data_IF_435664418553
#
_entry.id   IF_435664418553
#
_cell.length_a   1.000
_cell.length_b   1.000
_cell.length_c   1.000
_cell.angle_alpha   90.00
_cell.angle_beta   90.00
_cell.angle_gamma   90.00
#
_symmetry.space_group_name_H-M   'P 1'
#
loop_
_entity.id
_entity.type
_entity.pdbx_description
1 polymer ?
#
# COMPACT_ATOMS: atom_id res chain seq x y z
N UNK A 1 -22.38 36.04 -27.28
CA UNK A 1 -22.35 35.49 -25.58
C UNK A 1 -21.72 33.70 -25.61
N UNK A 2 -20.89 33.28 -25.76
CA UNK A 2 -20.75 32.22 -25.87
C UNK A 2 -20.87 31.43 -24.41
N UNK A 3 -22.09 30.54 -24.13
CA UNK A 3 -22.74 30.47 -22.59
C UNK A 3 -21.57 29.25 -22.20
N UNK A 4 -21.65 29.95 -20.94
CA UNK A 4 -20.11 28.98 -20.07
C UNK A 4 -20.76 27.77 -19.74
N UNK A 5 -20.30 26.60 -20.27
CA UNK A 5 -20.26 25.36 -19.76
C UNK A 5 -19.76 25.16 -18.56
N UNK A 6 -20.33 25.62 -17.45
CA UNK A 6 -19.81 25.55 -16.15
C UNK A 6 -20.51 24.33 -15.79
N UNK A 7 -20.97 23.31 -16.23
CA UNK A 7 -21.08 21.99 -15.41
C UNK A 7 -20.81 22.15 -14.01
N UNK A 8 -22.02 22.33 -12.91
CA UNK A 8 -21.56 22.55 -11.39
C UNK A 8 -21.70 20.38 -11.41
N UNK A 9 -20.22 20.46 -11.16
CA UNK A 9 -20.13 19.03 -10.20
C UNK A 9 -20.93 18.66 -9.11
N UNK A 10 -21.64 17.29 -9.27
CA UNK A 10 -22.52 16.94 -8.01
C UNK A 10 -21.74 16.68 -7.02
N UNK A 11 -22.02 17.07 -5.69
CA UNK A 11 -21.54 16.62 -4.21
C UNK A 11 -20.85 15.25 -4.28
N UNK A 12 -21.28 14.38 -4.95
CA UNK A 12 -21.04 12.60 -5.20
C UNK A 12 -19.86 12.75 -6.35
N UNK A 13 -19.77 13.15 -7.06
CA UNK A 13 -18.82 13.57 -8.35
C UNK A 13 -17.70 14.20 -7.62
N UNK A 14 -18.15 14.63 -6.87
CA UNK A 14 -16.86 15.56 -6.20
C UNK A 14 -15.97 14.87 -4.81
N UNK A 15 -17.06 13.68 -4.62
CA UNK A 15 -16.67 12.92 -3.73
C UNK A 15 -15.48 11.89 -4.39
N UNK A 16 -16.21 11.03 -5.33
CA UNK A 16 -15.46 10.47 -6.06
C UNK A 16 -14.15 10.88 -6.35
N UNK A 17 -13.88 12.10 -6.64
CA UNK A 17 -12.43 12.24 -6.70
C UNK A 17 -11.78 12.94 -5.89
N UNK A 18 -12.02 12.96 -4.62
CA UNK A 18 -11.78 13.03 -3.42
C UNK A 18 -10.98 11.91 -2.91
N UNK A 19 -11.77 10.14 -3.16
CA UNK A 19 -10.41 8.90 -2.85
C UNK A 19 -9.86 8.30 -3.68
N UNK A 20 -8.63 9.41 -3.88
CA UNK A 20 -7.33 8.92 -3.80
C UNK A 20 -6.42 9.16 -2.88
N UNK A 21 -5.39 7.83 -2.93
CA UNK A 21 -4.82 7.78 -1.98
C UNK A 21 -2.72 7.21 -2.72
N UNK A 22 -1.68 7.13 -2.40
CA UNK A 22 -0.88 6.73 -2.18
C UNK A 22 -0.44 6.07 -0.94
N UNK A 23 -0.47 4.73 -1.43
CA UNK A 23 0.88 3.92 -0.22
C UNK A 23 1.66 3.88 -1.00
N UNK A 24 3.09 3.84 -0.05
CA UNK A 24 4.12 3.73 -0.04
C UNK A 24 4.36 2.83 1.40
N UNK A 25 5.04 1.30 0.80
CA UNK A 25 5.63 0.12 2.04
C UNK A 25 6.68 -0.11 1.53
N UNK A 26 7.26 0.01 2.38
CA UNK A 26 8.67 -1.49 2.68
C UNK A 26 8.52 -1.99 3.71
N UNK A 27 9.41 -2.94 3.59
CA UNK A 27 9.96 -4.24 4.69
C UNK A 27 11.20 -3.97 4.91
N UNK A 28 11.73 -4.56 6.53
CA UNK A 28 13.13 -4.58 6.79
C UNK A 28 13.07 -6.42 7.78
N UNK A 29 14.37 -6.61 7.23
CA UNK A 29 14.45 -8.19 8.05
C UNK A 29 15.77 -7.37 8.83
N UNK A 30 15.67 -7.56 10.20
CA UNK A 30 17.14 -7.50 10.91
C UNK A 30 17.08 -9.25 11.81
N UNK A 31 17.96 -9.80 12.00
CA UNK A 31 18.09 -10.90 12.52
C UNK A 31 16.81 -12.09 12.02
N UNK A 32 15.98 -12.22 13.24
CA UNK A 32 14.74 -12.88 12.68
C UNK A 32 13.14 -12.14 13.25
N UNK A 33 13.06 -11.15 13.19
CA UNK A 33 12.36 -10.04 13.01
C UNK A 33 12.11 -9.02 11.91
N UNK A 34 11.07 -9.26 11.07
CA UNK A 34 10.61 -8.37 10.28
C UNK A 34 10.03 -6.88 11.33
N UNK A 35 10.25 -6.01 10.08
CA UNK A 35 9.09 -5.04 10.40
C UNK A 35 8.79 -4.11 9.02
N UNK A 36 7.55 -3.92 8.93
CA UNK A 36 7.27 -2.99 7.56
C UNK A 36 7.10 -1.38 8.49
N UNK A 37 6.70 -0.69 7.31
CA UNK A 37 6.45 1.10 7.68
C UNK A 37 5.99 1.48 6.15
N UNK A 38 4.32 1.23 6.26
CA UNK A 38 3.50 1.73 5.36
C UNK A 38 2.83 3.26 5.58
N UNK A 39 3.25 4.13 4.58
CA UNK A 39 2.69 5.82 4.68
C UNK A 39 1.80 5.81 3.91
N UNK A 40 0.52 5.72 4.08
CA UNK A 40 -0.33 6.36 3.37
C UNK A 40 -0.72 7.98 3.41
N UNK A 41 -0.81 8.54 1.61
CA UNK A 41 -1.14 9.93 1.46
C UNK A 41 -2.61 10.19 0.53
N UNK A 42 -3.47 10.63 1.44
CA UNK A 42 -4.38 11.43 1.19
C UNK A 42 -4.34 12.34 -0.17
N UNK A 43 -5.13 12.47 -1.40
CA UNK A 43 -5.13 13.72 -2.08
C UNK A 43 -4.55 15.20 -1.84
N UNK A 44 -4.60 15.46 -0.61
CA UNK A 44 -4.52 16.73 -0.18
C UNK A 44 -3.31 17.02 0.67
N UNK A 45 -2.63 15.40 0.49
CA UNK A 45 -0.75 14.95 0.95
C UNK A 45 -1.47 14.89 2.52
N UNK A 46 -2.30 14.45 3.36
CA UNK A 46 -2.67 14.78 4.14
C UNK A 46 -1.79 12.74 4.40
N UNK A 47 -0.71 12.77 5.63
CA UNK A 47 0.12 11.56 6.00
C UNK A 47 -0.41 11.00 7.14
N UNK A 48 -0.46 9.58 6.96
CA UNK A 48 -0.83 8.65 7.78
C UNK A 48 0.49 7.86 7.69
N UNK A 49 1.38 7.36 9.03
CA UNK A 49 2.23 6.32 8.91
C UNK A 49 1.71 5.26 9.85
N UNK A 50 1.89 4.01 9.43
CA UNK A 50 1.76 2.74 10.18
C UNK A 50 2.82 1.93 10.33
N UNK A 51 3.23 1.24 11.29
CA UNK A 51 4.55 0.52 11.41
C UNK A 51 3.84 -0.94 12.54
N UNK A 52 4.37 -1.63 12.38
CA UNK A 52 4.73 -3.32 13.23
C UNK A 52 5.28 -4.27 13.27
N UNK A 53 5.99 -4.82 14.19
CA UNK A 53 7.05 -5.84 14.09
C UNK A 53 6.53 -7.07 13.53
N UNK A 54 6.78 -7.78 13.31
CA UNK A 54 6.34 -9.29 12.69
C UNK A 54 7.49 -10.04 12.81
N UNK A 55 7.25 -11.32 13.32
CA UNK A 55 8.22 -12.08 13.50
C UNK A 55 8.40 -13.22 12.06
N UNK A 56 9.44 -13.22 11.91
CA UNK A 56 9.78 -14.07 10.61
C UNK A 56 10.19 -13.13 9.29
N UNK A 57 9.28 -13.04 8.46
CA UNK A 57 9.45 -13.48 6.56
C UNK A 57 9.56 -11.93 6.01
N UNK A 58 10.49 -11.20 5.74
CA UNK A 58 10.33 -9.70 5.03
C UNK A 58 9.16 -9.73 4.00
N UNK A 59 8.82 -10.91 3.73
CA UNK A 59 8.10 -10.74 2.53
C UNK A 59 6.29 -10.84 3.12
N UNK A 60 6.37 -11.39 4.86
CA UNK A 60 5.59 -11.68 5.33
C UNK A 60 4.85 -10.17 5.79
N UNK A 61 5.54 -9.36 6.28
CA UNK A 61 5.87 -7.95 6.49
C UNK A 61 5.69 -6.97 5.94
N UNK A 62 6.31 -6.99 4.43
CA UNK A 62 5.29 -6.24 3.37
C UNK A 62 4.04 -6.20 3.20
N UNK A 63 3.70 -7.61 2.98
CA UNK A 63 2.67 -7.99 2.72
C UNK A 63 1.58 -7.50 3.98
N UNK A 64 1.68 -7.86 5.17
CA UNK A 64 1.02 -7.07 6.09
C UNK A 64 0.91 -5.70 6.29
N UNK A 65 2.19 -5.20 6.08
CA UNK A 65 2.16 -3.20 5.99
C UNK A 65 1.25 -3.30 5.11
N UNK A 66 0.62 -3.59 3.64
CA UNK A 66 0.07 -3.36 2.37
C UNK A 66 -1.06 -3.49 3.06
N UNK A 67 -1.99 -5.01 3.78
CA UNK A 67 -3.11 -5.00 4.37
C UNK A 67 -3.51 -4.06 4.97
N UNK A 68 -2.43 -3.68 6.20
CA UNK A 68 -2.89 -2.84 7.36
C UNK A 68 -3.14 -1.28 6.92
N UNK A 69 -2.13 -1.04 5.85
CA UNK A 69 -2.57 0.14 4.26
C UNK A 69 -3.80 0.34 3.97
N UNK A 70 -4.41 -0.54 2.75
CA UNK A 70 -5.67 -0.93 2.23
C UNK A 70 -7.02 -0.66 3.55
N UNK A 71 -7.04 -1.24 4.34
CA UNK A 71 -7.85 -1.61 5.66
C UNK A 71 -8.38 -0.45 5.95
N UNK A 72 -6.99 0.33 6.61
CA UNK A 72 -7.09 1.70 6.91
C UNK A 72 -7.65 3.16 6.09
N UNK A 73 -7.32 2.74 4.54
CA UNK A 73 -7.87 3.52 4.06
C UNK A 73 -9.32 3.16 3.64
N UNK A 74 -10.05 1.54 3.80
CA UNK A 74 -11.31 1.71 3.91
C UNK A 74 -12.37 1.57 4.86
N UNK A 75 -11.54 1.58 5.69
CA UNK A 75 -12.22 1.93 7.33
C UNK A 75 -12.78 3.49 7.23
N UNK A 76 -12.31 4.80 6.38
CA UNK A 76 -12.56 6.13 6.23
C UNK A 76 -13.24 6.22 5.17
N UNK A 77 -13.76 5.04 4.68
CA UNK A 77 -14.55 5.30 3.17
C UNK A 77 -15.85 4.23 3.59
N UNK A 78 -17.33 4.88 3.35
CA UNK A 78 -18.78 4.27 3.36
C UNK A 78 -18.31 3.28 2.04
N UNK A 79 -18.87 1.86 2.46
CA UNK A 79 -18.32 0.52 1.78
C UNK A 79 -19.05 0.47 0.31
N UNK A 80 -20.09 1.62 0.27
CA UNK A 80 -20.42 1.58 -1.71
C UNK A 80 -19.89 2.35 -2.02
N UNK A 81 -18.99 3.34 -1.53
CA UNK A 81 -17.51 3.59 -2.53
C UNK A 81 -16.82 3.46 -2.71
N UNK A 82 -16.07 2.10 -2.02
CA UNK A 82 -14.86 1.20 -1.89
C UNK A 82 -14.11 0.90 -3.55
N UNK A 83 -15.09 0.26 -4.44
CA UNK A 83 -14.58 0.45 -5.75
C UNK A 83 -13.94 1.70 -6.43
N UNK A 84 -14.89 2.93 -5.92
CA UNK A 84 -13.95 3.63 -6.59
C UNK A 84 -12.89 4.62 -5.98
N UNK A 85 -12.61 3.79 -4.54
CA UNK A 85 -10.88 3.99 -4.54
C UNK A 85 -9.85 3.97 -5.45
N UNK A 86 -9.13 5.08 -5.24
CA UNK A 86 -8.27 4.38 -6.14
C UNK A 86 -6.39 4.84 -5.33
N UNK A 87 -6.31 3.59 -5.78
CA UNK A 87 -4.82 3.60 -4.86
C UNK A 87 -3.54 3.36 -5.82
N UNK A 88 -2.68 4.34 -5.38
CA UNK A 88 -1.38 3.96 -5.93
C UNK A 88 -0.61 3.14 -5.03
N UNK A 89 -0.30 2.12 -5.18
CA UNK A 89 0.73 1.19 -4.37
C UNK A 89 2.21 1.51 -4.92
N UNK A 90 3.13 2.29 -4.30
CA UNK A 90 4.51 2.22 -5.20
C UNK A 90 5.25 1.20 -3.39
N UNK A 91 6.34 0.97 -4.76
CA UNK A 91 7.85 0.24 -4.02
C UNK A 91 8.47 0.49 -4.81
N UNK A 92 9.60 0.47 -3.85
CA UNK A 92 11.16 0.61 -4.59
C UNK A 92 11.34 -1.21 -5.20
N UNK A 93 10.92 -2.11 -4.57
CA UNK A 93 11.04 -2.84 -5.00
C UNK A 93 10.17 -3.88 -5.96
N UNK A 94 10.60 -3.76 -7.84
CA UNK A 94 10.09 -4.62 -8.25
C UNK A 94 9.14 -6.04 -7.89
N UNK A 95 10.21 -6.92 -7.45
CA UNK A 95 9.58 -8.57 -6.53
C UNK A 95 7.94 -7.93 -5.90
N UNK A 96 7.54 -6.86 -4.96
CA UNK A 96 6.64 -6.66 -4.48
C UNK A 96 5.72 -5.80 -5.41
N UNK A 97 6.00 -5.57 -6.37
CA UNK A 97 5.13 -5.20 -7.34
C UNK A 97 4.33 -6.05 -8.40
N UNK A 98 5.28 -6.53 -8.70
CA UNK A 98 5.10 -7.99 -9.82
C UNK A 98 3.86 -8.79 -8.93
N UNK A 99 4.16 -9.50 -7.69
CA UNK A 99 3.76 -10.55 -6.31
C UNK A 99 2.33 -9.53 -6.53
N UNK A 100 2.05 -8.12 -6.20
CA UNK A 100 0.62 -7.56 -6.55
C UNK A 100 0.12 -7.62 -7.95
N UNK A 101 0.68 -7.21 -8.28
CA UNK A 101 -0.13 -7.54 -10.23
C UNK A 101 -0.30 -8.49 -10.64
N UNK A 102 0.54 -9.04 -10.57
CA UNK A 102 0.58 -11.09 -11.27
C UNK A 102 0.32 -11.87 -10.33
N UNK A 103 1.24 -12.38 -9.52
CA UNK A 103 1.31 -13.57 -8.92
C UNK A 103 0.17 -14.03 -7.97
N UNK A 104 -0.36 -12.64 -7.52
CA UNK A 104 -1.29 -12.94 -6.36
C UNK A 104 -2.97 -13.47 -7.54
N UNK A 105 -3.06 -12.81 -8.44
CA UNK A 105 -3.79 -13.68 -9.29
C UNK A 105 -3.95 -14.82 -9.86
N UNK A 106 -2.87 -15.26 -10.30
CA UNK A 106 -2.34 -16.59 -10.75
C UNK A 106 -3.10 -17.27 -9.55
N UNK A 107 -2.25 -17.47 -8.49
CA UNK A 107 -2.27 -18.33 -7.19
C UNK A 107 -3.60 -18.17 -6.84
N UNK A 108 -4.47 -17.44 -7.24
CA UNK A 108 -6.22 -17.39 -6.87
C UNK A 108 -7.16 -18.75 -7.36
N UNK A 109 -6.47 -19.52 -8.41
CA UNK A 109 -7.09 -20.36 -9.41
C UNK A 109 -6.61 -21.80 -8.39
N UNK A 110 -5.61 -21.61 -8.08
CA UNK A 110 -5.34 -22.96 -6.57
C UNK A 110 -5.62 -22.40 -5.16
N UNK A 111 -6.29 -21.68 -4.92
CA UNK A 111 -6.40 -21.11 -3.51
C UNK A 111 -5.66 -20.81 -2.88
N UNK A 112 -4.20 -20.45 -3.54
CA UNK A 112 -3.25 -20.25 -2.76
C UNK A 112 -2.47 -21.43 -1.84
N UNK A 113 -3.20 -22.28 -2.00
CA UNK A 113 -2.79 -23.72 -1.62
C UNK A 113 -1.32 -23.63 -1.92
N UNK A 114 -0.14 -24.62 -1.18
CA UNK A 114 1.12 -24.99 -0.82
C UNK A 114 1.79 -23.38 -1.13
N UNK A 115 1.49 -22.54 -0.81
CA UNK A 115 1.69 -21.16 -0.95
C UNK A 115 2.42 -20.37 0.47
N UNK A 116 3.64 -20.15 0.83
CA UNK A 116 4.15 -19.57 1.99
C UNK A 116 3.52 -18.34 2.23
N UNK A 117 2.72 -18.35 3.65
CA UNK A 117 2.03 -17.09 4.12
C UNK A 117 0.10 -17.11 3.24
N UNK A 118 0.06 -18.04 2.87
CA UNK A 118 -1.27 -18.27 1.73
C UNK A 118 -2.62 -17.36 2.96
N UNK A 119 -2.86 -17.59 3.64
CA UNK A 119 -4.20 -16.99 4.30
C UNK A 119 -3.79 -14.97 4.30
N UNK A 120 -2.44 -14.89 4.58
CA UNK A 120 -2.45 -12.95 4.00
C UNK A 120 -1.99 -12.74 2.94
N UNK A 121 -2.09 -13.84 1.78
CA UNK A 121 -2.03 -13.50 0.37
C UNK A 121 -3.43 -13.46 -0.01
N UNK A 122 -4.22 -14.61 0.59
CA UNK A 122 -5.76 -14.32 0.51
C UNK A 122 -6.83 -12.87 0.73
N UNK A 123 -5.96 -12.81 1.94
CA UNK A 123 -6.50 -11.39 2.89
C UNK A 123 -6.43 -9.95 1.27
N UNK A 124 -4.91 -10.29 1.55
CA UNK A 124 -4.18 -9.65 0.44
C UNK A 124 -5.37 -9.23 -0.42
N UNK A 125 -5.42 -10.81 -1.30
CA UNK A 125 -6.10 -10.76 -2.60
C UNK A 125 -7.45 -10.08 -2.54
N UNK A 126 -8.45 -10.28 -1.46
CA UNK A 126 -9.76 -9.67 -1.11
C UNK A 126 -9.52 -8.54 -1.19
N UNK A 127 -8.72 -7.97 -0.48
CA UNK A 127 -8.75 -6.37 -0.21
C UNK A 127 -8.67 -5.39 -1.72
N UNK A 128 -7.58 -6.13 -2.12
CA UNK A 128 -7.50 -5.79 -3.31
C UNK A 128 -7.93 -5.44 -4.66
N UNK A 129 -9.36 -6.65 -4.39
CA UNK A 129 -10.71 -6.52 -5.12
C UNK A 129 -11.80 -5.32 -4.92
N UNK A 130 -11.54 -5.06 -3.69
CA UNK A 130 -12.11 -3.77 -3.53
C UNK A 130 -11.88 -2.21 -3.57
N UNK A 131 -10.58 -2.06 -4.41
CA UNK A 131 -10.44 -1.11 -5.10
C UNK A 131 -10.08 -0.92 -6.20
N UNK A 132 -9.84 0.44 -6.90
CA UNK A 132 -9.04 0.43 -8.38
C UNK A 132 -7.70 0.52 -7.72
N UNK A 133 -6.73 -0.09 -8.16
CA UNK A 133 -5.07 0.15 -7.85
C UNK A 133 -4.24 0.52 -8.84
N UNK A 134 -3.08 0.65 -8.79
CA UNK A 134 -2.27 0.90 -10.16
C UNK A 134 -0.90 0.87 -8.96
N UNK A 135 0.22 -0.04 -9.77
CA UNK A 135 1.53 0.25 -8.73
C UNK A 135 1.94 1.02 -9.31
N UNK A 136 2.88 1.81 -8.98
CA UNK A 136 4.58 2.35 -9.77
C UNK A 136 5.53 2.14 -8.83
N UNK A 137 6.66 1.84 -9.96
CA UNK A 137 8.00 1.36 -9.59
C UNK A 137 8.46 3.23 -8.95
N UNK A 138 9.21 2.96 -7.97
CA UNK A 138 10.11 4.36 -7.22
C UNK A 138 11.33 3.74 -7.21
N UNK A 139 12.07 5.16 -7.14
CA UNK A 139 13.56 5.29 -7.19
C UNK A 139 13.93 6.02 -5.72
N UNK A 140 14.89 5.59 -5.05
CA UNK A 140 14.80 6.54 -3.70
C UNK A 140 15.63 7.82 -3.63
N UNK A 141 15.97 7.88 -5.07
CA UNK A 141 16.53 9.15 -5.00
C UNK A 141 15.50 10.52 -5.78
N UNK A 142 14.62 10.06 -5.76
CA UNK A 142 13.06 10.61 -6.52
C UNK A 142 12.10 11.10 -5.93
N UNK A 143 11.87 10.19 -4.81
CA UNK A 143 10.83 10.58 -3.89
C UNK A 143 11.12 10.56 -2.53
N UNK A 144 10.52 11.78 -2.12
CA UNK A 144 10.87 12.56 -0.39
C UNK A 144 10.29 10.95 0.53
N UNK A 145 9.35 10.25 -0.01
CA UNK A 145 8.69 9.30 0.79
C UNK A 145 9.59 8.02 0.49
N UNK A 146 9.94 7.50 -0.40
CA UNK A 146 11.10 6.76 -0.56
C UNK A 146 12.12 6.97 0.41
N UNK A 147 12.61 8.51 0.32
CA UNK A 147 13.51 8.44 1.14
C UNK A 147 13.64 8.54 2.13
N UNK A 148 12.42 9.39 3.01
CA UNK A 148 11.91 8.73 4.45
C UNK A 148 11.86 7.71 4.86
N UNK A 149 11.05 6.73 4.08
CA UNK A 149 10.87 5.28 4.06
C UNK A 149 12.60 3.83 4.85
N UNK A 150 13.54 4.63 3.35
CA UNK A 150 14.88 3.95 3.35
C UNK A 150 15.62 4.67 4.48
N UNK A 151 15.63 5.94 4.91
CA UNK A 151 16.51 6.35 6.04
C UNK A 151 15.55 5.42 7.45
N UNK A 152 14.10 5.68 7.43
CA UNK A 152 13.28 5.18 8.49
C UNK A 152 14.33 3.45 8.74
N UNK A 153 14.30 2.87 7.64
CA UNK A 153 14.49 1.26 7.96
C UNK A 153 15.66 1.70 8.59
N UNK A 154 17.07 2.36 7.61
CA UNK A 154 18.38 2.25 8.11
C UNK A 154 18.83 2.57 9.62
N UNK A 155 17.95 3.87 9.91
CA UNK A 155 18.03 4.20 11.43
C UNK A 155 18.02 2.94 12.51
N UNK A 156 17.07 1.94 12.20
CA UNK A 156 16.84 0.96 12.93
C UNK A 156 17.89 0.17 12.71
N UNK A 157 18.61 -0.21 11.86
CA UNK A 157 19.88 -0.73 11.87
C UNK A 157 20.87 -0.58 12.79
N UNK A 158 21.49 0.90 12.61
CA UNK A 158 22.12 1.35 13.27
C UNK A 158 22.10 1.23 15.38
N UNK A 159 21.00 1.39 15.99
CA UNK A 159 20.72 1.23 16.67
C UNK A 159 20.94 -0.44 17.44
N UNK A 160 20.91 -1.42 16.29
CA UNK A 160 20.95 -3.10 17.36
C UNK A 160 22.54 -3.05 17.22
N UNK A 161 23.55 -2.53 16.31
CA UNK A 161 24.39 -2.37 15.78
C UNK A 161 25.75 -1.81 16.93
N UNK A 162 24.63 -0.97 17.78
CA UNK A 162 25.64 -0.56 18.90
C UNK A 162 25.33 -0.95 20.58
N UNK A 163 25.07 -2.52 20.42
CA UNK A 163 25.00 -3.05 21.67
C UNK A 163 25.93 -4.21 21.59
#
# INVERSE_FOLDING_TARGET
MSQSFISKITPEKKKLRELKFNIYVTAQLTNSISRYICIILDKNSNKKVLSKRIEGNYVLAFIQGLIDGIKTILYNIEEKYHNYCLVTIKSDNIFFLSLITEWIGKWKHQEFKDREFSSELKELYILLSKINFKTNLIYKTSDEYAWFLDKKVNDVKELETSK
#
